data_IF_451588265638
#
_entry.id   IF_451588265638
#
_cell.length_a   1.000
_cell.length_b   1.000
_cell.length_c   1.000
_cell.angle_alpha   90.00
_cell.angle_beta   90.00
_cell.angle_gamma   90.00
#
_symmetry.space_group_name_H-M   'P 1'
#
loop_
_entity.id
_entity.type
_entity.pdbx_description
1 polymer ?
#
# COMPACT_ATOMS: atom_id res chain seq x y z
N UNK A 1 8.79 11.94 -5.21
CA UNK A 1 9.18 11.72 -4.20
C UNK A 1 9.70 9.88 -3.90
N UNK A 2 10.75 9.83 -3.58
CA UNK A 2 10.98 8.53 -3.36
C UNK A 2 10.25 7.67 -2.91
N UNK A 3 9.65 6.08 -3.24
CA UNK A 3 8.65 5.55 -2.73
C UNK A 3 9.17 4.08 -2.59
N UNK A 4 8.68 3.59 -1.11
CA UNK A 4 9.28 2.01 -1.05
C UNK A 4 7.83 1.26 -0.92
N UNK A 5 7.45 0.33 -1.56
CA UNK A 5 6.67 -0.79 -2.08
C UNK A 5 6.49 -2.26 -1.82
N UNK A 6 6.12 -2.84 -0.47
CA UNK A 6 6.11 -4.43 -0.52
C UNK A 6 4.53 -4.41 -0.63
N UNK A 7 4.79 -5.98 -0.79
CA UNK A 7 3.60 -6.97 -0.60
C UNK A 7 3.87 -7.94 0.28
N UNK A 8 3.19 -7.81 1.44
CA UNK A 8 3.49 -9.29 2.30
C UNK A 8 2.49 -10.12 2.52
N UNK A 9 2.94 -11.78 2.72
CA UNK A 9 2.27 -13.03 2.58
C UNK A 9 1.57 -12.67 4.36
N UNK A 10 0.38 -13.61 4.11
CA UNK A 10 -0.12 -13.68 5.85
C UNK A 10 0.61 -14.07 6.83
N UNK A 11 1.80 -14.59 6.54
CA UNK A 11 2.92 -14.83 7.92
C UNK A 11 3.87 -14.08 7.79
N UNK A 12 3.62 -12.50 6.97
CA UNK A 12 4.56 -11.18 7.47
C UNK A 12 5.47 -11.37 6.22
N UNK A 13 5.68 -12.33 5.84
CA UNK A 13 6.99 -12.58 4.48
C UNK A 13 6.91 -11.83 3.58
N UNK A 14 8.09 -11.37 3.09
CA UNK A 14 8.18 -10.35 1.79
C UNK A 14 7.44 -11.18 0.79
N UNK A 15 6.57 -10.98 -0.31
CA UNK A 15 6.56 -11.62 -1.48
C UNK A 15 6.77 -10.63 -2.50
N UNK A 16 7.19 -9.57 -2.39
CA UNK A 16 7.43 -8.73 -3.72
C UNK A 16 8.04 -7.13 -2.80
N UNK A 17 9.27 -6.58 -3.06
CA UNK A 17 9.38 -5.42 -3.04
C UNK A 17 10.36 -4.60 -4.09
N UNK A 18 9.87 -3.17 -4.13
CA UNK A 18 9.92 -2.24 -5.04
C UNK A 18 10.29 -0.86 -4.58
N UNK A 19 11.36 -0.40 -5.21
CA UNK A 19 11.55 1.38 -4.93
C UNK A 19 10.95 1.99 -5.93
N UNK A 20 10.34 2.96 -6.19
CA UNK A 20 10.34 3.68 -6.92
C UNK A 20 11.01 5.14 -6.48
N UNK A 21 11.71 5.68 -7.85
CA UNK A 21 12.32 7.10 -8.05
C UNK A 21 11.52 8.12 -8.56
N UNK A 22 11.68 9.36 -8.25
CA UNK A 22 11.18 10.44 -8.70
C UNK A 22 12.25 10.50 -10.16
N UNK A 23 11.48 10.70 -11.18
CA UNK A 23 12.51 11.65 -12.54
C UNK A 23 12.29 13.15 -12.18
N UNK A 24 12.85 13.64 -12.17
CA UNK A 24 12.90 15.22 -12.11
C UNK A 24 14.75 15.61 -11.77
N UNK A 25 14.85 15.54 -13.23
CA UNK A 25 16.10 16.17 -13.59
C UNK A 25 16.27 15.87 -15.32
N UNK A 26 16.46 17.19 -15.52
CA UNK A 26 16.64 17.24 -17.49
C UNK A 26 18.47 16.79 -17.26
N UNK A 27 18.48 16.11 -18.35
CA UNK A 27 19.98 15.50 -18.79
C UNK A 27 21.12 15.51 -17.82
N UNK A 28 21.55 15.20 -16.91
CA UNK A 28 22.43 14.51 -16.75
C UNK A 28 22.43 14.61 -14.62
N UNK A 29 21.15 14.75 -13.68
CA UNK A 29 21.14 14.47 -12.44
C UNK A 29 20.67 13.35 -12.12
N UNK A 30 21.84 12.55 -11.36
CA UNK A 30 21.03 11.12 -11.05
C UNK A 30 19.67 10.70 -9.84
N UNK A 31 19.12 10.20 -10.17
CA UNK A 31 18.08 9.87 -9.82
C UNK A 31 17.60 9.82 -8.26
N UNK A 32 17.60 10.59 -7.30
CA UNK A 32 17.34 10.94 -6.12
C UNK A 32 16.56 9.62 -5.56
N UNK A 33 16.97 8.76 -5.06
CA UNK A 33 16.18 7.55 -4.49
C UNK A 33 16.33 7.52 -2.74
N UNK A 34 15.83 6.73 -2.03
CA UNK A 34 15.98 7.29 -0.65
C UNK A 34 17.48 6.99 -0.18
N UNK A 35 18.23 8.05 0.83
CA UNK A 35 19.47 7.95 1.14
C UNK A 35 19.61 6.69 1.57
N UNK A 36 20.73 5.85 1.41
CA UNK A 36 21.48 4.51 1.99
C UNK A 36 20.87 4.56 3.64
N UNK A 37 21.38 5.53 4.66
CA UNK A 37 20.57 5.28 5.62
C UNK A 37 19.12 5.12 6.20
N UNK A 38 18.72 5.73 5.17
CA UNK A 38 17.03 5.50 5.20
C UNK A 38 16.48 4.41 4.47
N UNK A 39 17.00 4.01 3.65
CA UNK A 39 16.60 2.47 2.32
C UNK A 39 16.96 1.28 3.84
N UNK A 40 17.83 1.26 4.43
CA UNK A 40 17.77 0.28 4.86
C UNK A 40 17.06 0.28 6.78
N UNK A 41 16.36 1.28 6.46
CA UNK A 41 15.43 1.61 7.63
C UNK A 41 14.11 0.74 6.73
N UNK A 42 13.77 1.12 5.75
CA UNK A 42 12.59 0.61 4.91
C UNK A 42 12.09 -0.62 5.69
N UNK A 43 12.49 -1.55 5.80
CA UNK A 43 12.18 -3.63 6.27
C UNK A 43 11.44 -3.13 7.72
N UNK A 44 12.48 -2.17 8.64
CA UNK A 44 11.81 -1.96 9.93
C UNK A 44 11.07 -1.08 9.87
N UNK A 45 10.62 -0.09 9.31
CA UNK A 45 9.36 0.75 9.29
C UNK A 45 8.36 0.13 8.80
N UNK A 46 8.60 -0.60 7.88
CA UNK A 46 7.49 -1.50 7.33
C UNK A 46 6.65 -2.62 8.33
N UNK A 47 7.70 -3.49 9.13
CA UNK A 47 7.31 -3.90 9.89
C UNK A 47 6.89 -3.47 11.11
N UNK A 48 7.65 -3.02 11.77
CA UNK A 48 6.83 -1.83 12.71
C UNK A 48 5.34 -1.51 12.67
N UNK A 49 4.91 -1.41 11.10
CA UNK A 49 3.87 -0.91 10.99
C UNK A 49 2.55 -1.68 10.82
N UNK A 50 2.93 -3.42 11.25
CA UNK A 50 2.17 -4.26 10.11
C UNK A 50 0.83 -4.39 11.40
N UNK A 51 1.59 -4.29 13.31
CA UNK A 51 0.36 -4.60 14.15
C UNK A 51 -0.50 -3.72 13.90
N UNK A 52 -0.65 -2.23 13.64
CA UNK A 52 -1.42 -1.19 13.20
C UNK A 52 -2.28 -1.60 12.28
N UNK A 53 -1.75 -1.94 11.39
CA UNK A 53 -2.72 -2.31 9.79
C UNK A 53 -3.07 -3.64 10.20
N UNK A 54 -2.91 -4.65 11.04
CA UNK A 54 -3.82 -5.70 11.96
C UNK A 54 -5.23 -4.99 12.63
N UNK A 55 -4.76 -4.38 13.74
CA UNK A 55 -5.79 -3.54 14.19
C UNK A 55 -6.91 -2.90 13.37
N UNK A 56 -6.06 -2.21 12.74
CA UNK A 56 -7.11 -1.50 11.47
C UNK A 56 -7.89 -2.35 10.31
N UNK A 57 -7.44 -3.99 9.88
CA UNK A 57 -8.34 -4.67 9.50
C UNK A 57 -9.19 -5.03 10.62
N UNK A 58 -9.36 -5.61 11.75
CA UNK A 58 -10.41 -5.89 12.62
C UNK A 58 -11.55 -4.54 12.46
N UNK A 59 -11.15 -3.15 12.39
CA UNK A 59 -11.82 -2.16 12.30
C UNK A 59 -13.05 -1.63 10.99
N UNK A 60 -12.13 -2.27 10.13
CA UNK A 60 -12.66 -1.78 8.51
C UNK A 60 -13.94 -2.02 8.61
N UNK A 61 -14.40 -3.02 8.84
CA UNK A 61 -15.95 -3.59 8.71
C UNK A 61 -17.05 -2.92 9.33
N UNK A 62 -16.21 -1.83 10.30
CA UNK A 62 -17.53 -0.25 11.54
C UNK A 62 -17.33 0.62 10.41
N UNK A 63 -17.03 1.11 9.45
CA UNK A 63 -17.07 2.40 8.81
C UNK A 63 -18.83 2.35 8.00
N UNK A 64 -19.53 2.49 9.02
CA UNK A 64 -20.62 3.32 9.00
C UNK A 64 -20.41 4.86 9.62
N UNK A 65 -20.20 5.54 8.46
CA UNK A 65 -20.10 7.36 8.58
C UNK A 65 -21.29 8.03 9.04
N UNK A 66 -20.69 8.65 10.30
CA UNK A 66 -21.51 9.25 10.73
C UNK A 66 -22.85 9.59 10.04
N UNK A 67 -24.24 10.11 10.52
CA UNK A 67 -25.60 10.70 10.45
C UNK A 67 -25.95 10.64 11.73
N UNK A 68 -25.35 12.02 12.18
CA UNK A 68 -26.46 12.47 13.37
C UNK A 68 -28.16 12.16 13.48
N UNK A 69 -28.54 11.55 14.11
CA UNK A 69 -29.69 11.95 15.14
C UNK A 69 -30.51 10.35 15.63
N UNK A 70 -30.36 10.24 16.72
CA UNK A 70 -31.07 9.81 18.27
C UNK A 70 -31.18 8.05 17.63
N UNK A 71 -31.41 7.31 18.84
CA UNK A 71 -32.41 6.45 19.75
C UNK A 71 -32.32 4.99 19.09
N UNK A 72 -31.76 4.26 19.69
CA UNK A 72 -32.05 2.27 19.72
C UNK A 72 -31.52 1.20 19.08
N UNK A 73 -31.27 0.73 20.30
CA UNK A 73 -30.61 -0.84 20.06
C UNK A 73 -30.95 -1.73 18.35
N UNK A 74 -29.59 -2.01 18.67
CA UNK A 74 -29.70 -3.24 17.76
C UNK A 74 -29.67 -3.12 16.04
N UNK A 75 -28.09 -3.36 15.97
CA UNK A 75 -28.21 -3.19 14.58
C UNK A 75 -27.31 -4.29 14.12
N UNK A 76 -28.23 -5.37 14.04
CA UNK A 76 -27.35 -6.84 13.76
C UNK A 76 -28.41 -6.97 12.06
N UNK A 77 -27.53 -7.10 10.89
CA UNK A 77 -28.15 -7.48 9.78
C UNK A 77 -28.09 -6.12 8.97
N UNK A 78 -27.70 -5.18 8.57
CA UNK A 78 -28.39 -4.57 7.73
C UNK A 78 -26.86 -4.67 6.37
N UNK A 79 -26.73 -5.86 5.38
CA UNK A 79 -25.81 -5.99 4.19
C UNK A 79 -26.49 -4.18 3.74
N UNK A 80 -26.17 -2.83 3.31
CA UNK A 80 -25.70 -2.63 2.30
C UNK A 80 -25.22 -2.48 1.57
N UNK A 81 -25.34 -3.09 -0.17
CA UNK A 81 -24.13 -3.18 -1.13
C UNK A 81 -22.65 -1.82 -1.18
N UNK A 82 -22.14 -2.29 -0.13
CA UNK A 82 -20.68 -1.23 -0.02
C UNK A 82 -19.91 -1.87 -1.18
N UNK A 83 -19.05 -1.20 -2.24
CA UNK A 83 -18.71 -1.32 -3.30
C UNK A 83 -17.10 -2.17 -2.52
N UNK A 84 -17.09 -3.89 -2.81
CA UNK A 84 -16.06 -4.50 -2.33
C UNK A 84 -14.73 -4.49 -2.34
N UNK A 85 -14.73 -2.78 -3.60
CA UNK A 85 -13.31 -2.39 -3.65
C UNK A 85 -12.90 -1.28 -2.71
N UNK A 86 -13.59 -0.30 -1.76
CA UNK A 86 -13.88 0.73 -1.08
C UNK A 86 -13.10 0.05 0.29
N UNK A 87 -13.07 -1.53 0.94
CA UNK A 87 -12.56 -2.14 1.51
C UNK A 87 -11.38 -2.83 1.70
N UNK A 88 -10.60 -1.97 1.11
CA UNK A 88 -9.00 -2.76 0.92
C UNK A 88 -8.40 -1.70 1.45
N UNK A 89 -8.92 -0.01 0.95
CA UNK A 89 -7.20 0.68 1.21
C UNK A 89 -8.12 1.19 2.92
N UNK A 90 -6.93 1.31 3.47
CA UNK A 90 -6.92 1.82 4.69
C UNK A 90 -6.26 3.12 4.14
N UNK A 91 -5.99 4.18 3.36
CA UNK A 91 -5.26 5.06 4.07
C UNK A 91 -3.85 5.06 4.74
N UNK A 92 -3.65 6.33 4.91
CA UNK A 92 -2.72 6.83 5.55
C UNK A 92 -2.49 6.11 7.25
N UNK A 93 -1.71 5.24 7.48
CA UNK A 93 -1.76 4.01 8.80
C UNK A 93 -0.88 5.09 10.12
N UNK A 94 0.02 4.78 9.33
CA UNK A 94 1.15 5.72 10.37
C UNK A 94 1.99 6.78 9.95
N UNK A 95 3.01 7.07 10.20
CA UNK A 95 4.23 8.29 10.29
C UNK A 95 5.19 7.50 10.60
N UNK A 96 6.94 7.65 10.30
CA UNK A 96 7.96 7.35 11.07
C UNK A 96 8.61 8.94 10.50
N UNK A 97 9.50 9.05 10.98
CA UNK A 97 10.36 10.06 11.03
C UNK A 97 9.66 10.99 9.93
N UNK A 98 8.12 11.63 9.61
CA UNK A 98 8.10 12.09 8.76
C UNK A 98 7.98 11.65 7.50
N UNK A 99 8.02 10.02 7.40
CA UNK A 99 8.04 9.32 6.53
C UNK A 99 6.20 9.02 6.79
N UNK A 100 5.27 8.96 5.39
CA UNK A 100 3.61 8.69 5.50
C UNK A 100 3.80 7.23 5.31
N UNK A 101 3.14 6.39 6.02
CA UNK A 101 2.93 4.97 6.06
C UNK A 101 1.23 4.87 5.61
N UNK A 102 1.39 4.07 4.41
CA UNK A 102 -0.34 3.77 3.34
C UNK A 102 0.12 2.28 3.65
N UNK A 103 -1.53 1.89 3.37
CA UNK A 103 -1.82 0.40 3.50
C UNK A 103 -2.74 -0.11 2.71
N UNK A 104 -3.04 -0.96 2.03
CA UNK A 104 -4.08 -1.30 1.33
C UNK A 104 -4.05 -3.15 1.84
N UNK A 105 -4.89 -3.73 2.12
CA UNK A 105 -5.52 -5.32 2.71
C UNK A 105 -6.57 -5.91 1.82
N UNK A 106 -6.04 -7.13 1.08
CA UNK A 106 -6.67 -7.83 0.20
C UNK A 106 -7.40 -8.76 0.96
N UNK A 107 -8.72 -9.10 0.78
CA UNK A 107 -9.67 -9.54 1.35
C UNK A 107 -8.98 -11.51 1.64
N UNK A 108 -7.73 -11.86 0.92
CA UNK A 108 -6.72 -12.77 1.22
C UNK A 108 -5.88 -12.98 2.53
N UNK A 109 -6.18 -11.51 3.28
CA UNK A 109 -5.24 -10.94 4.04
C UNK A 109 -3.72 -10.62 3.74
N UNK A 110 -3.70 -10.49 3.03
CA UNK A 110 -2.21 -9.84 2.15
C UNK A 110 -2.52 -8.79 2.14
N UNK A 111 -0.59 -7.93 2.77
CA UNK A 111 -1.07 -6.97 3.05
C UNK A 111 0.33 -5.70 1.96
N UNK A 112 -0.37 -4.53 1.47
CA UNK A 112 0.38 -4.19 0.63
C UNK A 112 0.80 -3.09 1.49
N UNK A 113 1.98 -2.76 1.64
CA UNK A 113 2.42 -1.59 2.65
C UNK A 113 3.30 -0.02 1.19
N UNK A 114 3.17 1.10 1.74
CA UNK A 114 4.14 1.91 0.82
C UNK A 114 4.75 2.82 1.95
N UNK A 115 5.89 3.24 1.98
CA UNK A 115 6.20 4.30 2.33
C UNK A 115 6.78 5.08 1.52
N UNK A 116 6.45 6.66 1.64
CA UNK A 116 6.38 7.45 1.02
C UNK A 116 7.73 8.41 1.71
N UNK A 117 8.62 8.51 1.17
CA UNK A 117 9.64 9.40 0.94
C UNK A 117 9.06 10.65 1.24
N UNK A 118 10.17 11.71 1.95
CA UNK A 118 9.89 13.23 1.85
C UNK A 118 11.52 13.64 2.14
N UNK A 119 11.76 14.36 1.45
CA UNK A 119 13.44 15.04 1.17
C UNK A 119 13.04 16.76 1.26
N UNK A 120 11.95 16.92 0.90
CA UNK A 120 11.99 17.96 1.38
C UNK A 120 11.07 19.24 2.29
N UNK A 121 9.81 18.49 2.55
CA UNK A 121 8.48 18.56 3.43
C UNK A 121 8.33 18.17 4.66
N UNK A 122 7.96 19.20 6.18
CA UNK A 122 8.06 18.58 7.46
C UNK A 122 6.94 17.55 7.11
N UNK A 123 5.91 17.72 6.31
CA UNK A 123 4.55 16.67 5.61
C UNK A 123 4.73 16.36 4.78
N UNK A 124 4.81 14.92 4.49
CA UNK A 124 4.55 14.41 3.21
C UNK A 124 2.68 14.24 2.74
N UNK A 125 2.45 14.98 1.39
CA UNK A 125 0.82 15.06 1.29
C UNK A 125 1.41 13.75 -0.01
N UNK A 126 -0.08 12.55 0.69
CA UNK A 126 -0.03 11.38 0.00
C UNK A 126 -1.49 12.12 -0.89
N UNK A 127 -1.43 11.69 -2.54
CA UNK A 127 -2.60 11.95 -2.94
C UNK A 127 -3.49 10.41 -2.67
N UNK A 128 -4.23 10.14 -2.35
CA UNK A 128 -5.03 8.97 -1.55
C UNK A 128 -5.29 8.78 -2.63
N UNK A 129 -6.39 9.48 -3.76
CA UNK A 129 -6.90 8.71 -4.73
C UNK A 129 -5.97 7.60 -5.78
N UNK A 130 -4.73 9.16 -6.11
CA UNK A 130 -3.40 8.00 -7.20
C UNK A 130 -2.76 6.74 -6.17
N UNK A 131 -2.79 6.92 -5.08
CA UNK A 131 -2.45 6.25 -4.43
C UNK A 131 -3.43 4.96 -4.55
N UNK A 132 -4.83 4.94 -4.22
CA UNK A 132 -5.44 4.01 -4.10
C UNK A 132 -5.64 3.35 -5.61
N UNK A 133 -6.00 3.86 -6.92
CA UNK A 133 -5.58 3.45 -7.77
C UNK A 133 -4.48 2.74 -8.56
N UNK A 134 -3.52 3.19 -7.71
CA UNK A 134 -2.21 2.38 -7.74
C UNK A 134 -2.42 0.60 -7.49
N UNK A 135 -2.97 0.80 -5.84
CA UNK A 135 -3.06 -0.67 -4.95
C UNK A 135 -4.04 -1.15 -5.95
N UNK A 136 -5.55 -0.79 -6.69
CA UNK A 136 -5.90 -1.48 -7.05
C UNK A 136 -5.55 -2.37 -8.48
N UNK A 137 -4.64 -1.41 -9.02
CA UNK A 137 -3.89 -2.22 -10.52
C UNK A 137 -3.39 -3.08 -9.77
N UNK A 138 -2.24 -3.04 -9.28
CA UNK A 138 -1.26 -3.62 -8.41
C UNK A 138 -1.69 -5.50 -7.94
N UNK A 139 -3.02 -4.86 -7.06
CA UNK A 139 -3.65 -5.81 -7.10
C UNK A 139 -4.37 -7.22 -8.25
N UNK A 140 -4.77 -6.39 -8.64
CA UNK A 140 -5.29 -6.99 -9.97
C UNK A 140 -4.54 -7.85 -10.75
N UNK A 141 -3.23 -7.24 -10.94
CA UNK A 141 -2.21 -7.96 -11.47
C UNK A 141 -1.63 -9.04 -10.52
N UNK A 142 -1.69 -8.85 -9.15
CA UNK A 142 -1.46 -9.89 -8.14
C UNK A 142 -2.27 -10.91 -8.36
N UNK A 143 -3.20 -11.07 -8.76
CA UNK A 143 -4.39 -12.23 -8.71
C UNK A 143 -3.99 -13.19 -10.05
N UNK A 144 -3.71 -12.22 -11.15
CA UNK A 144 -3.34 -13.09 -12.18
C UNK A 144 -2.03 -13.40 -12.43
N UNK A 145 -1.19 -13.47 -11.58
CA UNK A 145 -0.14 -14.01 -10.78
C UNK A 145 -0.03 -15.32 -10.10
N UNK A 146 -1.10 -15.33 -9.03
CA UNK A 146 -1.96 -16.31 -8.04
C UNK A 146 -2.55 -17.42 -9.09
N UNK A 147 -3.59 -17.08 -10.15
CA UNK A 147 -4.02 -17.56 -11.55
C UNK A 147 -3.02 -18.62 -12.01
N UNK A 148 -1.78 -18.37 -11.96
CA UNK A 148 -0.44 -19.21 -12.65
C UNK A 148 -0.54 -20.54 -11.67
N UNK A 149 -0.98 -21.92 -11.91
CA UNK A 149 -1.17 -23.06 -11.60
C UNK A 149 0.03 -23.74 -11.06
N UNK A 150 1.21 -22.67 -11.67
CA UNK A 150 2.76 -23.54 -11.25
C UNK A 150 3.45 -22.43 -10.12
N UNK A 151 2.83 -20.86 -9.51
CA UNK A 151 3.14 -20.32 -8.47
C UNK A 151 2.62 -20.71 -6.93
N UNK A 152 3.25 -21.21 -6.65
CA UNK A 152 3.53 -21.66 -5.05
C UNK A 152 2.51 -20.19 -3.91
N UNK A 153 1.96 -20.65 -3.47
CA UNK A 153 1.33 -18.96 -2.44
C UNK A 153 2.19 -19.05 -1.37
N UNK A 154 2.18 -17.83 -1.28
CA UNK A 154 3.72 -17.07 -0.29
C UNK A 154 4.86 -17.65 -0.82
N UNK A 155 5.19 -17.91 -1.81
CA UNK A 155 6.46 -18.19 -2.50
C UNK A 155 6.56 -16.19 -3.31
N UNK A 156 8.21 -15.90 -3.42
CA UNK A 156 8.27 -14.45 -3.46
C UNK A 156 8.09 -14.32 -4.96
N UNK A 157 7.73 -13.49 -5.29
CA UNK A 157 7.42 -12.76 -6.76
C UNK A 157 8.45 -12.72 -7.54
N UNK A 158 8.72 -13.46 -8.49
CA UNK A 158 10.35 -13.05 -9.16
C UNK A 158 10.29 -12.89 -10.37
N UNK A 159 8.63 -12.93 -10.82
CA UNK A 159 9.00 -12.47 -12.10
C UNK A 159 9.02 -11.20 -13.44
N UNK A 160 9.78 -11.11 -14.00
CA UNK A 160 10.01 -9.59 -14.66
C UNK A 160 9.05 -9.03 -15.48
N UNK A 161 8.04 -10.00 -16.08
CA UNK A 161 7.05 -9.09 -16.23
C UNK A 161 6.27 -8.47 -15.15
N UNK A 162 5.94 -9.04 -14.23
CA UNK A 162 5.01 -8.58 -12.73
C UNK A 162 5.99 -6.94 -12.50
N UNK A 163 7.01 -7.00 -12.23
CA UNK A 163 7.69 -6.09 -12.15
C UNK A 163 8.31 -4.84 -12.68
N UNK A 164 7.97 -5.14 -13.94
CA UNK A 164 7.94 -4.03 -15.11
C UNK A 164 6.65 -3.57 -15.66
N UNK A 165 5.64 -4.21 -14.90
CA UNK A 165 4.20 -3.84 -15.12
C UNK A 165 3.83 -3.05 -13.89
N UNK A 166 4.45 -3.17 -12.49
CA UNK A 166 4.46 -2.52 -11.39
C UNK A 166 4.90 -1.22 -11.46
N UNK A 167 6.40 -1.28 -12.13
CA UNK A 167 6.98 0.17 -12.41
C UNK A 167 6.17 1.56 -13.20
N UNK A 168 5.59 0.19 -14.26
CA UNK A 168 4.80 1.34 -15.30
C UNK A 168 3.36 1.70 -14.06
N UNK A 169 2.81 1.35 -13.31
CA UNK A 169 1.89 1.38 -12.51
C UNK A 169 2.23 2.82 -11.38
N UNK A 170 3.57 2.89 -11.27
CA UNK A 170 4.00 4.15 -10.13
C UNK A 170 4.62 4.98 -10.99
N UNK A 171 4.97 4.45 -12.17
CA UNK A 171 5.32 6.23 -12.99
C UNK A 171 3.66 6.55 -13.55
N UNK A 172 2.52 5.84 -14.15
CA UNK A 172 1.41 5.81 -13.92
C UNK A 172 0.85 7.21 -12.73
N UNK A 173 0.82 6.64 -11.89
CA UNK A 173 0.14 7.13 -10.55
C UNK A 173 0.99 7.73 -9.10
N UNK A 174 1.96 7.79 -9.14
CA UNK A 174 2.75 7.83 -8.03
C UNK A 174 3.83 9.27 -8.72
N UNK A 175 3.92 9.38 -9.69
CA UNK A 175 5.53 10.02 -9.60
C UNK A 175 4.41 11.36 -11.37
N UNK A 176 3.69 11.96 -9.80
CA UNK A 176 3.68 13.50 -10.71
C UNK A 176 4.30 14.45 -10.31
#
# INVERSE_FOLDING_TARGET
MPQYFAILGKSDNPVYEAEFTTQQGQQGQLQKGFPQHLKELNPFIMHASLDIIEDLQWKLNSNVQHGTNNSGFGSFLRSKNVNVTDNCYLGKVDHFYGLAITAYLTFSGMKFVMIHGNLDKNSTQVDDNAVKSFYQEVHELYIKTLMNPFYKINDPITSAAFDTRVRSLARKYLNK
#
